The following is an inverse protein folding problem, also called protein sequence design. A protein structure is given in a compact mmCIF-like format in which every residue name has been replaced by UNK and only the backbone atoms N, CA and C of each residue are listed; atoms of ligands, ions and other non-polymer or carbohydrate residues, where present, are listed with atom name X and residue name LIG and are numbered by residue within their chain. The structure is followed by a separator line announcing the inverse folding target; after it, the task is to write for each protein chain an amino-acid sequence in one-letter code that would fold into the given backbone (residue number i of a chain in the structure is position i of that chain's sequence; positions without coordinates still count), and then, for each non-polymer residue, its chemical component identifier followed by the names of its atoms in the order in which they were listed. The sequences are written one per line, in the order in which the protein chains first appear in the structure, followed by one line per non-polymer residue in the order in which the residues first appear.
data_IF_112053596641
#
_entry.id   IF_112053596641
#
_cell.length_a   1.000
_cell.length_b   1.000
_cell.length_c   1.000
_cell.angle_alpha   90.00
_cell.angle_beta   90.00
_cell.angle_gamma   90.00
#
_symmetry.space_group_name_H-M   'P 1'
#
loop_
_entity.id
_entity.type
_entity.pdbx_description
1 polymer ?
#
# COMPACT_ATOMS: atom_id res chain seq x y z
N UNK A 1 12.01 15.62 -17.02
CA UNK A 1 11.32 16.07 -15.54
C UNK A 1 9.88 15.19 -15.23
N UNK A 2 10.23 13.95 -14.21
CA UNK A 2 9.08 13.54 -14.11
C UNK A 2 7.59 13.98 -13.77
N UNK A 3 6.89 14.52 -14.69
CA UNK A 3 5.47 15.41 -14.11
C UNK A 3 4.39 14.48 -13.36
N UNK A 4 5.28 14.99 -12.23
CA UNK A 4 3.89 14.22 -11.28
C UNK A 4 2.60 14.58 -10.94
N UNK A 5 1.89 13.97 -10.54
CA UNK A 5 0.19 14.71 -11.03
C UNK A 5 0.45 15.46 -9.47
N UNK A 6 0.00 16.46 -9.18
CA UNK A 6 0.02 17.32 -8.50
C UNK A 6 -0.99 16.52 -7.24
N UNK A 7 -1.88 15.97 -7.72
CA UNK A 7 -2.79 15.75 -6.42
C UNK A 7 -2.37 14.10 -6.09
N UNK A 8 -1.47 13.48 -6.90
CA UNK A 8 -1.23 12.25 -5.76
C UNK A 8 0.51 13.04 -4.70
N UNK A 9 1.17 13.86 -4.90
CA UNK A 9 1.49 14.67 -3.86
C UNK A 9 0.85 14.88 -2.87
N UNK A 10 0.06 15.69 -3.29
CA UNK A 10 -1.01 16.55 -2.14
C UNK A 10 -1.43 15.10 -1.05
N UNK A 11 -2.31 14.16 -1.59
CA UNK A 11 -2.49 12.99 -1.20
C UNK A 11 -1.46 12.47 -0.30
N UNK A 12 -0.07 12.09 -1.26
CA UNK A 12 0.35 11.39 -0.25
C UNK A 12 1.17 12.20 1.07
N UNK A 13 1.36 13.48 1.30
CA UNK A 13 1.72 14.52 2.33
C UNK A 13 0.33 14.10 2.94
N UNK A 14 -0.47 14.42 3.01
CA UNK A 14 -1.89 14.02 3.83
C UNK A 14 -1.67 13.16 4.46
N UNK A 15 -1.36 11.85 3.66
CA UNK A 15 -1.14 10.77 4.22
C UNK A 15 0.05 10.42 5.32
N UNK A 16 1.02 10.90 5.64
CA UNK A 16 2.09 11.08 5.87
C UNK A 16 1.77 11.91 7.43
N UNK A 17 0.75 13.28 6.68
CA UNK A 17 0.82 14.11 7.97
C UNK A 17 -0.55 13.30 8.65
N UNK A 18 -1.73 12.53 8.19
CA UNK A 18 -2.20 11.92 8.76
C UNK A 18 -1.89 10.50 10.05
N UNK A 19 -0.85 9.90 9.47
CA UNK A 19 -0.03 8.94 10.05
C UNK A 19 0.29 9.49 11.24
N UNK A 20 1.52 10.44 11.14
CA UNK A 20 2.04 10.86 12.09
C UNK A 20 0.93 11.34 12.97
N UNK A 21 -0.49 12.10 13.11
CA UNK A 21 -1.13 12.62 14.39
C UNK A 21 -2.12 11.47 14.81
N UNK A 22 -1.80 10.33 13.80
CA UNK A 22 -2.90 9.02 14.05
C UNK A 22 -2.04 8.17 15.24
N UNK A 23 -0.54 8.17 15.24
CA UNK A 23 0.25 7.41 15.43
C UNK A 23 0.43 8.47 16.93
N UNK A 24 0.69 9.72 17.19
CA UNK A 24 0.49 10.62 17.86
C UNK A 24 -1.23 10.31 18.98
N UNK A 25 -1.91 9.97 18.60
CA UNK A 25 -3.13 10.00 19.49
C UNK A 25 -3.37 9.04 19.99
N UNK A 26 -3.30 7.40 19.31
CA UNK A 26 -2.79 6.56 19.84
C UNK A 26 -1.61 6.42 20.81
N UNK A 27 -0.41 6.17 20.80
CA UNK A 27 0.65 6.62 21.52
C UNK A 27 0.67 7.32 22.54
N UNK A 28 -0.01 8.51 23.38
CA UNK A 28 0.05 9.45 23.99
C UNK A 28 -1.16 9.02 24.38
N UNK A 29 -2.24 8.07 23.99
CA UNK A 29 -3.55 7.88 24.57
C UNK A 29 -4.85 8.80 24.91
N UNK A 30 -4.72 10.21 23.81
CA UNK A 30 -5.48 10.98 24.07
C UNK A 30 -6.58 10.63 23.70
N UNK A 31 -7.54 11.13 24.86
CA UNK A 31 -8.87 10.83 25.06
C UNK A 31 -9.69 12.24 24.66
N UNK A 32 -9.26 12.92 23.58
CA UNK A 32 -10.18 14.01 23.29
C UNK A 32 -11.30 13.64 22.30
N UNK A 33 -12.49 13.75 22.44
CA UNK A 33 -13.21 13.68 21.74
C UNK A 33 -13.15 13.62 19.98
N UNK A 34 -12.57 14.78 19.69
CA UNK A 34 -11.86 14.81 18.46
C UNK A 34 -10.78 13.73 17.67
N UNK A 35 -10.28 13.21 18.69
CA UNK A 35 -9.45 12.24 18.41
C UNK A 35 -9.63 10.59 17.81
N UNK A 36 -11.15 10.10 18.24
CA UNK A 36 -11.75 9.47 17.79
C UNK A 36 -12.20 9.63 16.17
N UNK A 37 -12.77 10.57 16.11
CA UNK A 37 -13.29 10.93 14.56
C UNK A 37 -12.44 10.97 13.92
N UNK A 38 -11.27 11.63 14.50
CA UNK A 38 -9.85 11.53 13.48
C UNK A 38 -9.28 10.05 13.13
N UNK A 39 -9.12 9.77 13.87
CA UNK A 39 -9.06 8.62 13.45
C UNK A 39 -9.55 7.27 12.46
N UNK A 40 -11.01 7.45 12.94
CA UNK A 40 -12.17 6.21 12.15
C UNK A 40 -12.25 7.61 10.75
N UNK A 41 -11.81 9.02 10.03
CA UNK A 41 -11.47 9.61 9.12
C UNK A 41 -10.29 9.39 8.21
N UNK A 42 -9.53 9.29 9.10
CA UNK A 42 -8.26 8.86 8.68
C UNK A 42 -7.98 7.06 8.12
N UNK A 43 -8.64 6.09 8.66
CA UNK A 43 -9.29 4.77 8.48
C UNK A 43 -9.78 5.02 6.70
N UNK A 44 -11.36 5.87 7.17
CA UNK A 44 -11.54 6.19 5.37
C UNK A 44 -10.79 6.65 4.21
N UNK A 45 -10.32 7.50 4.93
CA UNK A 45 -9.29 8.34 3.70
C UNK A 45 -7.54 7.03 3.42
N UNK A 46 -7.78 6.69 3.99
CA UNK A 46 -7.14 5.29 3.65
C UNK A 46 -7.62 4.26 2.73
N UNK A 47 -8.65 3.92 3.07
CA UNK A 47 -9.25 2.69 2.49
C UNK A 47 -10.00 3.76 0.63
N UNK A 48 -10.20 4.76 0.63
CA UNK A 48 -10.38 5.29 -0.46
C UNK A 48 -9.03 5.59 -1.20
N UNK A 49 -7.83 6.13 -0.45
CA UNK A 49 -6.18 6.57 -1.00
C UNK A 49 -5.77 5.21 -1.85
N UNK A 50 -6.27 3.91 -1.40
CA UNK A 50 -5.78 2.41 -1.88
C UNK A 50 -6.52 2.38 -2.87
N UNK A 51 -7.85 2.31 -3.16
CA UNK A 51 -8.81 2.34 -3.94
C UNK A 51 -8.45 3.30 -5.23
N UNK A 52 -8.25 4.38 -5.02
CA UNK A 52 -7.70 5.39 -6.17
C UNK A 52 -6.37 5.22 -7.16
N UNK A 53 -5.49 4.24 -6.09
CA UNK A 53 -4.09 4.09 -6.43
C UNK A 53 -4.27 2.81 -7.53
N UNK A 54 -5.74 1.73 -6.81
CA UNK A 54 -5.46 0.60 -7.53
C UNK A 54 -6.00 0.78 -9.23
N UNK A 55 -6.74 1.99 -9.18
CA UNK A 55 -7.98 2.41 -10.07
C UNK A 55 -6.67 3.15 -10.86
N UNK A 56 -6.07 4.04 -10.55
CA UNK A 56 -4.34 4.48 -11.34
C UNK A 56 -3.61 3.79 -12.11
N UNK A 57 -3.35 2.55 -11.51
CA UNK A 57 -2.72 1.44 -11.69
C UNK A 57 -3.31 0.67 -12.92
N UNK A 58 -4.60 0.15 -12.43
CA UNK A 58 -5.86 -0.15 -13.43
C UNK A 58 -5.62 0.54 -14.98
N UNK A 59 -5.56 2.15 -15.02
CA UNK A 59 -5.58 2.40 -16.39
C UNK A 59 -4.55 2.86 -16.81
N UNK A 60 -3.43 2.98 -15.83
CA UNK A 60 -1.66 3.02 -16.38
C UNK A 60 -1.67 1.56 -17.22
N UNK A 61 -1.95 0.27 -16.87
CA UNK A 61 -1.44 -0.78 -16.91
C UNK A 61 -2.42 -1.05 -18.50
N UNK A 62 -3.35 -0.45 -18.98
CA UNK A 62 -3.81 -0.78 -20.33
C UNK A 62 -3.47 0.22 -21.41
N UNK A 63 -2.59 0.58 -20.78
CA UNK A 63 -1.43 1.41 -21.96
C UNK A 63 -0.24 1.22 -22.07
N UNK A 64 0.27 0.25 -21.36
CA UNK A 64 1.61 -0.92 -21.84
C UNK A 64 1.36 -1.75 -22.43
N UNK A 65 2.78 -1.90 -23.15
CA UNK A 65 2.88 -3.21 -23.98
C UNK A 65 2.62 -4.59 -23.19
N UNK A 66 2.08 -5.58 -24.08
CA UNK A 66 2.09 -6.61 -23.40
C UNK A 66 2.99 -7.47 -22.42
N UNK A 67 3.85 -7.60 -23.15
CA UNK A 67 5.30 -7.59 -22.34
C UNK A 67 5.45 -7.48 -21.30
N UNK A 68 6.00 -5.92 -21.45
CA UNK A 68 5.99 -4.94 -19.85
C UNK A 68 5.17 -5.28 -19.08
N UNK A 69 3.34 -5.55 -19.65
CA UNK A 69 2.56 -6.16 -18.24
C UNK A 69 3.05 -7.54 -17.45
N UNK A 70 3.30 -8.92 -18.87
CA UNK A 70 4.27 -9.95 -18.40
C UNK A 70 5.19 -10.08 -17.58
N UNK A 71 6.02 -9.06 -17.64
CA UNK A 71 7.09 -8.90 -17.05
C UNK A 71 7.16 -8.68 -15.42
N UNK A 72 5.98 -7.58 -15.68
CA UNK A 72 5.31 -6.84 -13.91
C UNK A 72 4.79 -7.78 -13.53
N UNK A 73 3.61 -8.87 -13.81
CA UNK A 73 2.92 -10.32 -13.12
C UNK A 73 4.14 -11.19 -12.90
N UNK A 74 4.95 -11.41 -13.32
CA UNK A 74 6.22 -12.31 -13.22
C UNK A 74 7.02 -11.47 -11.61
N UNK A 75 7.40 -10.63 -11.66
CA UNK A 75 7.78 -9.45 -10.40
C UNK A 75 6.94 -9.49 -9.25
N UNK A 76 5.64 -10.00 -9.58
CA UNK A 76 4.64 -9.58 -8.58
C UNK A 76 4.78 -11.00 -7.59
N UNK A 77 4.88 -12.03 -8.70
CA UNK A 77 4.71 -13.86 -8.10
C UNK A 77 5.89 -13.74 -7.54
N UNK A 78 6.60 -12.78 -8.07
CA UNK A 78 8.33 -13.54 -7.24
C UNK A 78 8.15 -12.97 -5.84
N UNK A 79 7.85 -11.71 -5.77
CA UNK A 79 7.60 -10.39 -4.26
C UNK A 79 6.76 -11.31 -3.82
N UNK A 80 5.62 -11.40 -3.93
CA UNK A 80 4.23 -12.36 -3.45
C UNK A 80 5.14 -13.62 -2.44
N UNK A 81 5.56 -14.58 -3.54
CA UNK A 81 5.96 -15.63 -2.87
C UNK A 81 7.43 -15.76 -1.87
N UNK A 82 8.24 -15.00 -2.37
CA UNK A 82 9.57 -14.23 -1.09
C UNK A 82 8.74 -13.78 -0.23
N UNK A 83 8.03 -12.51 -0.13
CA UNK A 83 7.53 -11.91 1.00
C UNK A 83 6.68 -12.90 2.03
N UNK A 84 6.02 -13.52 1.29
CA UNK A 84 4.86 -14.66 1.90
C UNK A 84 5.80 -15.44 2.37
N UNK A 85 6.90 -16.11 2.35
CA UNK A 85 7.78 -17.05 3.07
C UNK A 85 8.27 -16.36 3.72
N UNK A 86 9.26 -14.94 3.96
CA UNK A 86 9.85 -14.34 4.96
C UNK A 86 8.13 -14.22 6.05
N UNK A 87 7.04 -13.70 5.98
CA UNK A 87 6.18 -13.74 6.88
C UNK A 87 6.05 -15.16 7.63
N UNK A 88 5.80 -15.95 7.10
CA UNK A 88 5.93 -17.20 7.47
C UNK A 88 6.60 -17.30 8.54
N UNK A 89 7.80 -17.69 7.80
CA UNK A 89 8.86 -17.73 8.50
C UNK A 89 9.11 -16.80 9.89
N UNK A 90 9.28 -15.81 9.85
CA UNK A 90 8.41 -14.58 11.29
C UNK A 90 7.69 -15.06 12.03
N UNK A 91 6.23 -15.45 11.17
CA UNK A 91 5.71 -15.75 12.67
C UNK A 91 5.73 -17.25 12.91
N UNK A 92 6.23 -17.59 12.60
CA UNK A 92 7.05 -19.49 13.01
C UNK A 92 8.06 -19.20 14.02
N UNK A 93 8.65 -18.40 14.26
CA UNK A 93 9.57 -18.33 15.06
C UNK A 93 9.24 -16.70 15.97
N UNK A 94 8.32 -16.25 16.13
CA UNK A 94 8.16 -14.93 16.85
C UNK A 94 7.14 -14.98 17.32
N UNK A 95 5.99 -15.93 16.87
CA UNK A 95 4.59 -16.09 17.29
C UNK A 95 4.01 -17.67 17.03
N UNK A 96 5.07 -18.84 17.63
CA UNK A 96 4.76 -20.30 17.05
C UNK A 96 3.36 -20.35 18.03
N UNK A 97 2.56 -19.71 18.71
CA UNK A 97 1.24 -20.21 19.36
C UNK A 97 -0.03 -19.54 18.66
N UNK A 98 0.13 -18.67 17.65
CA UNK A 98 -0.93 -17.72 17.16
C UNK A 98 -1.01 -17.97 15.91
N UNK A 99 -2.29 -19.09 15.95
CA UNK A 99 -3.15 -19.81 15.03
C UNK A 99 -3.23 -18.62 13.74
N UNK A 100 -2.78 -18.15 13.34
CA UNK A 100 -3.66 -16.95 12.16
C UNK A 100 -3.09 -17.78 11.12
N UNK A 101 -4.07 -18.63 10.57
CA UNK A 101 -3.62 -19.48 9.45
C UNK A 101 -3.53 -18.80 7.92
N UNK A 102 -4.09 -17.67 7.68
CA UNK A 102 -3.95 -16.46 6.66
C UNK A 102 -3.87 -15.12 6.25
N UNK A 103 -3.45 -15.21 7.78
CA UNK A 103 -3.29 -13.44 7.89
C UNK A 103 -2.05 -12.85 7.08
N UNK A 104 -0.55 -13.94 7.05
CA UNK A 104 0.48 -13.66 6.36
C UNK A 104 0.30 -13.39 4.79
N UNK A 105 -0.64 -14.08 4.48
CA UNK A 105 -1.26 -13.74 2.62
C UNK A 105 -1.61 -12.76 2.54
N UNK A 106 -2.30 -12.02 3.26
CA UNK A 106 -2.66 -10.63 2.83
C UNK A 106 -1.96 -9.40 2.94
N UNK A 107 -0.91 -9.97 3.80
CA UNK A 107 0.20 -8.66 4.50
C UNK A 107 1.23 -9.16 3.19
N UNK A 108 1.38 -10.33 2.42
CA UNK A 108 2.44 -10.33 1.62
C UNK A 108 1.41 -10.00 0.20
N UNK A 109 0.01 -10.03 -0.01
CA UNK A 109 -0.61 -9.59 -1.40
C UNK A 109 -0.13 -8.28 -1.44
N UNK A 110 -0.77 -7.81 -0.24
CA UNK A 110 -1.09 -6.40 -0.55
C UNK A 110 0.64 -5.55 -0.61
N UNK A 111 1.57 -5.83 0.32
CA UNK A 111 3.13 -5.80 0.04
C UNK A 111 3.60 -5.59 -1.30
N UNK A 112 3.17 -7.36 -2.13
CA UNK A 112 3.73 -7.01 -3.29
C UNK A 112 3.19 -6.11 -4.33
N UNK A 113 1.68 -6.66 -4.44
CA UNK A 113 1.16 -5.53 -5.10
C UNK A 113 1.33 -4.09 -5.18
N UNK A 114 1.91 -3.40 -3.93
CA UNK A 114 1.78 -2.29 -3.93
C UNK A 114 3.50 -1.88 -4.44
N UNK A 115 4.42 -2.73 -4.24
CA UNK A 115 6.18 -2.75 -4.48
C UNK A 115 5.77 -2.70 -6.21
N UNK A 116 4.87 -3.29 -6.87
CA UNK A 116 5.12 -3.91 -8.33
C UNK A 116 4.81 -2.91 -9.14
N UNK A 117 3.51 -2.07 -8.69
CA UNK A 117 1.98 -1.29 -9.57
C UNK A 117 2.70 0.26 -8.67
N UNK A 118 2.84 0.46 -7.41
CA UNK A 118 3.23 1.62 -6.97
C UNK A 118 3.72 3.13 -7.94
N UNK A 119 4.91 2.18 -8.87
CA UNK A 119 5.38 3.29 -9.67
C UNK A 119 4.18 3.47 -11.29
N UNK A 120 3.57 2.85 -11.16
CA UNK A 120 2.42 2.60 -12.30
C UNK A 120 1.21 3.58 -12.07
N UNK A 121 0.88 3.69 -10.62
CA UNK A 121 0.01 4.50 -9.77
C UNK A 121 0.57 5.97 -9.54
N UNK A 122 1.45 5.93 -9.16
CA UNK A 122 2.20 7.44 -8.78
C UNK A 122 3.11 8.06 -10.25
N UNK A 123 3.98 7.28 -10.82
CA UNK A 123 5.08 8.00 -12.17
C UNK A 123 4.31 7.53 -13.14
N UNK A 124 3.31 9.00 -14.14
CA UNK A 124 2.83 9.00 -14.87
C UNK A 124 4.73 8.81 -16.13
N UNK A 125 5.09 7.61 -16.14
CA UNK A 125 6.56 7.58 -17.22
C UNK A 125 5.96 8.15 -18.70
N UNK A 126 6.65 9.48 -18.85
CA UNK A 126 6.73 9.86 -20.21
C UNK A 126 7.16 9.12 -21.23
N UNK A 127 6.41 8.30 -22.05
CA UNK A 127 6.90 7.43 -23.23
C UNK A 127 8.18 8.41 -24.10
N UNK A 128 9.26 8.28 -23.84
CA UNK A 128 9.88 8.46 -25.34
C UNK A 128 9.62 8.03 -26.26
#
# INVERSE_FOLDING_TARGET
MKKYNLANIVLFILFFVGLIITLLIVYQNITLPFAHSFVIGFIIYLIAYVTYLIMAAMKNIGKLHKDEVRKRIVKFIILFVLLGTINYLLNFIFQPAKNDHYGFLFTALGCSLGLTFFDLALLRKKRI
#
